data_IF_145679940337
#
_entry.id   IF_145679940337
#
_cell.length_a   1.000
_cell.length_b   1.000
_cell.length_c   1.000
_cell.angle_alpha   90.00
_cell.angle_beta   90.00
_cell.angle_gamma   90.00
#
_symmetry.space_group_name_H-M   'P 1'
#
loop_
_entity.id
_entity.type
_entity.pdbx_description
1 polymer ?
#
# COMPACT_ATOMS: atom_id res chain seq x y z
N UNK A 1 -9.90 41.28 32.65
CA UNK A 1 -8.84 40.09 32.51
C UNK A 1 -10.10 38.83 32.42
N UNK A 2 -9.77 38.06 31.39
CA UNK A 2 -10.84 36.68 31.14
C UNK A 2 -9.99 35.50 31.88
N UNK A 3 -10.94 34.97 32.65
CA UNK A 3 -10.59 33.22 32.58
C UNK A 3 -12.19 32.81 32.92
N UNK A 4 -12.65 32.21 32.00
CA UNK A 4 -12.40 30.37 31.80
C UNK A 4 -13.36 29.69 32.51
N UNK A 5 -14.78 29.40 31.91
CA UNK A 5 -16.02 28.30 32.43
C UNK A 5 -15.54 26.81 32.32
N UNK A 6 -14.95 27.11 33.54
CA UNK A 6 -14.62 25.43 34.24
C UNK A 6 -15.75 24.39 33.85
N UNK A 7 -15.82 23.06 33.40
CA UNK A 7 -16.79 22.19 33.21
C UNK A 7 -16.10 20.89 34.00
N UNK A 8 -16.71 20.67 35.38
CA UNK A 8 -16.51 19.43 35.87
C UNK A 8 -17.83 19.40 36.73
N UNK A 9 -17.84 18.03 36.81
CA UNK A 9 -17.42 16.43 37.22
C UNK A 9 -18.21 15.59 36.93
N UNK A 10 -18.34 14.53 36.70
CA UNK A 10 -18.93 13.31 36.03
C UNK A 10 -18.82 12.89 37.70
N UNK A 11 -19.87 12.35 37.70
CA UNK A 11 -20.04 11.25 39.37
C UNK A 11 -20.16 10.15 38.31
N UNK A 12 -18.99 9.14 39.69
CA UNK A 12 -19.26 7.56 39.34
C UNK A 12 -18.03 6.72 39.53
N UNK A 13 -17.43 6.74 40.96
CA UNK A 13 -17.29 6.16 41.78
C UNK A 13 -15.28 5.67 41.59
N UNK A 14 -14.37 5.87 41.86
CA UNK A 14 -13.15 5.47 41.89
C UNK A 14 -13.01 4.41 42.28
N UNK A 15 -12.79 2.78 41.96
CA UNK A 15 -11.78 1.96 42.12
C UNK A 15 -10.30 1.86 42.48
N UNK A 16 -9.88 2.40 43.20
CA UNK A 16 -8.42 2.08 42.90
C UNK A 16 -7.51 0.78 43.23
N UNK A 17 -6.77 0.57 42.22
CA UNK A 17 -5.75 -0.52 42.40
C UNK A 17 -4.62 -0.51 42.14
N UNK A 18 -4.04 0.21 42.42
CA UNK A 18 -2.10 0.20 42.10
C UNK A 18 -2.08 -1.15 41.91
N UNK A 19 -1.57 -1.14 40.68
CA UNK A 19 -0.42 -1.80 40.17
C UNK A 19 0.18 -0.79 39.21
N UNK A 20 1.86 -0.87 39.40
CA UNK A 20 2.74 -0.13 38.69
C UNK A 20 2.92 -0.99 37.29
N UNK A 21 2.49 -0.46 36.29
CA UNK A 21 1.70 -0.90 34.95
C UNK A 21 1.40 0.16 33.71
N UNK A 22 2.12 0.89 33.68
CA UNK A 22 1.81 1.48 32.27
C UNK A 22 1.09 0.88 31.03
N UNK A 23 -0.56 1.33 31.05
CA UNK A 23 -1.48 0.44 29.89
C UNK A 23 -0.81 1.38 28.99
N UNK A 24 0.16 1.40 27.85
CA UNK A 24 0.53 1.69 26.73
C UNK A 24 -0.43 1.45 25.76
N UNK A 25 -1.47 2.54 24.93
CA UNK A 25 -2.36 2.44 24.03
C UNK A 25 -1.22 1.08 23.04
N UNK A 26 -1.58 0.13 23.27
CA UNK A 26 -1.42 -1.18 22.04
C UNK A 26 -2.91 -0.87 21.00
N UNK A 27 -1.92 0.45 20.23
CA UNK A 27 -3.23 0.02 19.04
C UNK A 27 -3.15 -1.53 18.77
N UNK A 28 -4.59 -1.77 18.60
CA UNK A 28 -5.41 -3.21 18.38
C UNK A 28 -4.76 -2.82 16.46
N UNK A 29 -4.42 -3.76 16.00
CA UNK A 29 -3.63 -4.00 14.76
C UNK A 29 -5.60 -4.77 14.55
N UNK A 30 -5.51 -4.34 13.48
CA UNK A 30 -7.22 -4.46 12.75
C UNK A 30 -6.90 -5.98 12.38
N UNK A 31 -7.58 -7.06 13.03
CA UNK A 31 -7.39 -8.32 12.31
C UNK A 31 -7.41 -8.30 10.88
N UNK A 32 -7.90 -7.59 10.35
CA UNK A 32 -8.62 -7.51 8.90
C UNK A 32 -7.90 -6.50 7.62
N UNK A 33 -6.54 -5.60 8.52
CA UNK A 33 -5.84 -5.26 7.70
C UNK A 33 -4.87 -5.54 6.15
N UNK A 34 -5.19 -5.98 5.57
CA UNK A 34 -4.52 -6.41 4.70
C UNK A 34 -3.32 -5.54 4.55
N UNK A 35 -2.02 -6.23 4.10
CA UNK A 35 -0.95 -5.11 3.58
C UNK A 35 -0.94 -4.51 2.07
N UNK A 36 -0.26 -3.57 1.44
CA UNK A 36 -0.66 -2.97 0.22
C UNK A 36 0.24 -3.87 -0.39
N UNK A 37 1.68 -4.51 -0.61
CA UNK A 37 1.73 -5.94 -0.73
C UNK A 37 1.12 -6.96 -0.70
N UNK A 38 -0.08 -7.17 0.38
CA UNK A 38 -1.01 -8.41 0.04
C UNK A 38 -1.71 -8.30 -1.29
N UNK A 39 -2.29 -7.05 -0.98
CA UNK A 39 -3.44 -6.83 -1.82
C UNK A 39 -3.24 -6.21 -3.43
N UNK A 40 -1.53 -5.72 -3.51
CA UNK A 40 -1.35 -5.73 -4.79
C UNK A 40 -1.23 -7.31 -5.54
N UNK A 41 -0.53 -8.15 -4.83
CA UNK A 41 -0.28 -9.51 -5.35
C UNK A 41 -1.26 -10.18 -5.40
N UNK A 42 -2.70 -9.87 -4.38
CA UNK A 42 -3.91 -10.38 -4.95
C UNK A 42 -4.45 -10.15 -5.73
N UNK A 43 -4.35 -8.49 -6.19
CA UNK A 43 -5.11 -8.58 -7.44
C UNK A 43 -4.33 -8.51 -8.84
N UNK A 44 -3.12 -8.68 -8.85
CA UNK A 44 -2.52 -8.70 -9.70
C UNK A 44 -2.72 -10.37 -10.32
N UNK A 45 -3.02 -11.43 -9.26
CA UNK A 45 -2.65 -12.49 -9.41
C UNK A 45 -4.42 -12.75 -9.86
N UNK A 46 -5.15 -11.64 -9.81
CA UNK A 46 -6.79 -12.04 -9.92
C UNK A 46 -6.56 -11.79 -11.34
N UNK A 47 -5.98 -10.99 -12.08
CA UNK A 47 -5.77 -10.44 -13.73
C UNK A 47 -4.46 -11.09 -14.63
N UNK A 48 -3.66 -11.42 -14.05
CA UNK A 48 -2.76 -11.89 -14.95
C UNK A 48 -2.30 -13.34 -15.30
N UNK A 49 -2.96 -13.74 -16.67
CA UNK A 49 -2.89 -14.86 -16.99
C UNK A 49 -1.17 -15.25 -17.32
N UNK A 50 -0.33 -16.16 -17.14
CA UNK A 50 0.95 -16.94 -17.47
C UNK A 50 1.02 -16.38 -19.27
N UNK A 51 2.62 -16.03 -19.40
CA UNK A 51 3.80 -16.02 -18.70
C UNK A 51 3.83 -14.82 -18.01
N UNK A 52 4.00 -14.89 -16.82
CA UNK A 52 4.14 -13.28 -15.77
C UNK A 52 5.45 -13.97 -15.16
N UNK A 53 6.57 -13.02 -14.76
CA UNK A 53 7.61 -13.32 -13.59
C UNK A 53 6.90 -13.46 -11.93
N UNK A 54 6.45 -14.60 -11.74
CA UNK A 54 5.61 -14.93 -10.26
C UNK A 54 6.55 -14.21 -8.93
N UNK A 55 7.30 -14.54 -9.06
CA UNK A 55 8.43 -14.57 -8.04
C UNK A 55 9.00 -12.89 -7.85
N UNK A 56 9.41 -12.77 -9.22
CA UNK A 56 9.82 -10.88 -9.35
C UNK A 56 8.47 -9.96 -9.63
N UNK A 57 7.49 -10.10 -9.45
CA UNK A 57 6.05 -9.59 -9.14
C UNK A 57 6.29 -7.89 -8.38
N UNK A 58 6.11 -8.86 -7.15
CA UNK A 58 6.28 -8.16 -6.25
C UNK A 58 7.22 -6.77 -6.65
N UNK A 59 8.34 -7.45 -6.99
CA UNK A 59 9.74 -5.88 -6.90
C UNK A 59 9.70 -5.25 -8.30
N UNK A 60 8.78 -5.72 -9.61
CA UNK A 60 8.05 -5.06 -10.45
C UNK A 60 7.39 -3.85 -10.31
N UNK A 61 6.36 -4.43 -8.99
CA UNK A 61 5.56 -3.57 -8.56
C UNK A 61 6.18 -1.88 -7.82
N UNK A 62 7.32 -2.53 -6.67
CA UNK A 62 8.22 -1.59 -6.12
C UNK A 62 8.67 -0.58 -7.48
N UNK A 63 9.55 -1.09 -8.10
CA UNK A 63 10.14 -0.63 -8.81
C UNK A 63 9.23 0.33 -9.46
N UNK A 64 8.08 0.07 -10.03
CA UNK A 64 7.08 1.22 -10.27
C UNK A 64 6.70 2.22 -9.69
N UNK A 65 6.50 2.15 -8.66
CA UNK A 65 6.28 2.95 -7.19
C UNK A 65 7.70 3.97 -7.12
N UNK A 66 8.79 3.64 -7.41
CA UNK A 66 10.08 3.90 -7.52
C UNK A 66 10.44 5.41 -8.58
N UNK A 67 9.93 4.66 -9.65
CA UNK A 67 10.12 5.25 -10.97
C UNK A 67 9.35 6.33 -10.67
N UNK A 68 7.87 6.12 -10.32
CA UNK A 68 6.78 6.95 -11.11
C UNK A 68 7.27 7.87 -9.57
N UNK A 69 7.62 7.80 -8.54
CA UNK A 69 7.80 8.89 -6.96
C UNK A 69 9.15 10.10 -8.23
N UNK A 70 9.67 9.36 -8.92
CA UNK A 70 10.40 10.41 -9.29
C UNK A 70 10.35 11.24 -10.60
N UNK A 71 8.70 11.16 -11.21
CA UNK A 71 8.06 11.99 -12.19
C UNK A 71 7.80 10.75 -13.23
N UNK A 72 8.58 9.63 -13.23
CA UNK A 72 8.51 8.45 -14.87
C UNK A 72 6.86 8.67 -15.07
N UNK A 73 6.46 8.95 -16.22
CA UNK A 73 4.87 8.92 -16.45
C UNK A 73 4.86 6.86 -16.55
N UNK A 74 3.20 6.56 -16.54
CA UNK A 74 3.08 5.48 -16.07
C UNK A 74 3.27 4.87 -17.64
N UNK A 75 3.15 5.91 -18.63
CA UNK A 75 3.19 5.11 -19.98
C UNK A 75 4.58 4.85 -20.63
N UNK A 76 5.92 5.68 -19.70
CA UNK A 76 7.31 4.91 -19.81
C UNK A 76 7.50 4.04 -18.90
N UNK A 77 7.08 3.69 -17.89
CA UNK A 77 7.42 2.47 -17.02
C UNK A 77 6.57 1.63 -17.61
N UNK A 78 5.33 1.56 -18.67
CA UNK A 78 4.96 0.50 -19.51
C UNK A 78 5.83 0.23 -20.12
N UNK A 79 6.41 0.50 -20.77
CA UNK A 79 7.29 0.82 -22.50
C UNK A 79 8.92 0.14 -21.44
N UNK A 80 8.97 0.46 -20.34
CA UNK A 80 10.13 0.02 -19.76
C UNK A 80 9.92 -1.68 -19.31
N UNK A 81 8.67 -1.77 -18.92
CA UNK A 81 8.27 -3.38 -18.64
C UNK A 81 8.10 -4.01 -19.70
N UNK A 82 7.31 -3.79 -20.54
CA UNK A 82 7.35 -4.75 -22.21
C UNK A 82 8.61 -4.67 -22.43
N UNK A 83 9.36 -4.08 -22.47
CA UNK A 83 11.22 -4.24 -23.39
C UNK A 83 11.49 -5.28 -22.07
N UNK A 84 11.70 -4.97 -20.90
CA UNK A 84 12.29 -5.74 -19.47
C UNK A 84 11.71 -7.38 -19.77
N UNK A 85 10.62 -7.78 -20.12
CA UNK A 85 10.09 -8.49 -20.51
C UNK A 85 10.31 -9.25 -21.31
N UNK A 86 10.42 -8.49 -22.46
CA UNK A 86 10.48 -8.67 -23.77
C UNK A 86 11.88 -9.47 -23.88
N UNK A 87 12.76 -8.91 -23.23
CA UNK A 87 14.36 -9.65 -22.95
C UNK A 87 14.63 -10.60 -22.14
N UNK A 88 13.46 -10.91 -21.96
CA UNK A 88 13.99 -11.96 -21.01
C UNK A 88 12.66 -13.60 -21.58
N UNK A 89 12.40 -13.17 -22.75
CA UNK A 89 11.72 -14.03 -24.10
C UNK A 89 9.90 -13.67 -23.42
N UNK A 90 9.56 -13.30 -21.96
CA UNK A 90 8.04 -12.91 -21.77
C UNK A 90 7.56 -12.57 -22.63
N UNK A 91 6.31 -13.19 -23.27
CA UNK A 91 5.54 -12.07 -23.83
C UNK A 91 4.31 -12.18 -23.06
N UNK A 92 4.33 -10.59 -22.47
CA UNK A 92 3.19 -9.83 -21.98
C UNK A 92 1.87 -9.09 -22.72
N UNK A 93 1.44 -8.98 -22.84
CA UNK A 93 0.27 -7.46 -23.78
C UNK A 93 0.48 -6.68 -23.06
N UNK A 94 0.65 -5.29 -23.73
CA UNK A 94 0.30 -4.15 -23.09
C UNK A 94 -0.55 -3.84 -22.14
N UNK A 95 -1.21 -4.99 -22.35
CA UNK A 95 -2.76 -4.36 -20.92
C UNK A 95 -2.70 -5.32 -20.12
N UNK A 96 -1.68 -5.98 -20.03
CA UNK A 96 -1.33 -6.73 -19.24
C UNK A 96 0.02 -6.44 -18.53
N UNK A 97 0.97 -5.67 -18.92
CA UNK A 97 1.42 -4.47 -17.72
C UNK A 97 0.81 -3.44 -18.00
N UNK A 98 -0.12 -2.81 -18.50
CA UNK A 98 -1.22 -1.71 -18.05
C UNK A 98 -1.10 -1.87 -16.73
N UNK A 99 -2.36 -3.10 -16.62
CA UNK A 99 -2.60 -3.88 -15.19
C UNK A 99 -1.90 -3.59 -13.74
N UNK A 100 -0.59 -4.35 -14.64
CA UNK A 100 0.52 -3.93 -13.56
C UNK A 100 0.39 -3.05 -12.91
N UNK A 101 1.27 -1.81 -13.80
CA UNK A 101 1.57 -0.37 -13.31
C UNK A 101 0.03 0.24 -12.54
N UNK A 102 -1.08 -0.28 -12.89
CA UNK A 102 -1.98 0.69 -12.47
C UNK A 102 -2.30 -0.12 -10.74
N UNK A 103 -1.90 -1.17 -10.94
CA UNK A 103 -2.02 -2.02 -9.01
C UNK A 103 -1.21 -1.79 -8.41
N UNK A 104 0.01 -1.51 -9.18
CA UNK A 104 1.72 -0.87 -8.42
C UNK A 104 0.95 0.38 -7.77
N UNK A 105 0.61 0.97 -8.68
CA UNK A 105 0.43 2.67 -8.08
C UNK A 105 -0.79 2.87 -7.17
N UNK A 106 -1.95 1.94 -7.56
CA UNK A 106 -3.06 2.01 -6.75
C UNK A 106 -2.50 1.18 -5.58
N UNK A 107 -2.20 0.34 -4.73
CA UNK A 107 -2.00 -0.27 -3.62
C UNK A 107 -0.55 0.08 -2.74
N UNK A 108 0.73 0.22 -3.97
CA UNK A 108 1.98 -0.14 -2.72
C UNK A 108 2.56 1.66 -2.98
N UNK A 109 1.90 2.56 -3.60
CA UNK A 109 1.75 3.78 -4.10
C UNK A 109 0.94 5.27 -4.23
N UNK A 110 -0.15 4.55 -2.79
CA UNK A 110 -1.37 5.70 -2.94
C UNK A 110 -1.10 7.43 -2.65
N UNK A 111 0.19 7.79 -2.81
CA UNK A 111 0.93 8.88 -2.50
C UNK A 111 0.95 9.80 -4.15
N UNK A 112 1.65 8.89 -4.79
CA UNK A 112 1.42 9.59 -6.14
C UNK A 112 -0.17 9.64 -7.22
N UNK A 113 -0.50 10.71 -7.89
CA UNK A 113 -1.69 10.60 -8.72
C UNK A 113 -1.59 9.78 -10.11
N UNK A 114 -2.09 9.03 -9.92
CA UNK A 114 -2.56 8.29 -11.52
C UNK A 114 -2.59 9.10 -12.56
N UNK A 115 -1.48 9.79 -13.23
CA UNK A 115 -1.90 10.34 -14.28
C UNK A 115 -1.01 9.98 -15.68
#
# INVERSE_FOLDING_TARGET
MTRVRLFIRASGVVLASLLAGGIVPTAAADPGAVSPDQRFLADIMSYMIPPWPGDETMQLGHRVCTDMATGVTADTERDKLVNGLLLRNIQASNAAVGTMVHFAVQDLCPQIPYR
#
